data_IF_664179472380
#
_entry.id   IF_664179472380
#
_cell.length_a   1.000
_cell.length_b   1.000
_cell.length_c   1.000
_cell.angle_alpha   90.00
_cell.angle_beta   90.00
_cell.angle_gamma   90.00
#
_symmetry.space_group_name_H-M   'P 1'
#
loop_
_entity.id
_entity.type
_entity.pdbx_description
1 polymer ?
#
# COMPACT_ATOMS: atom_id res chain seq x y z
N UNK A 1 3.52 -2.73 12.02
CA UNK A 1 4.19 -4.16 11.91
C UNK A 1 5.50 -4.36 11.96
N UNK A 2 6.46 -4.91 13.03
CA UNK A 2 7.88 -5.38 12.94
C UNK A 2 8.05 -6.60 12.64
N UNK A 3 9.51 -6.54 11.76
CA UNK A 3 9.80 -8.18 10.80
C UNK A 3 11.15 -7.98 11.59
N UNK A 4 12.16 -9.22 11.79
CA UNK A 4 13.05 -9.39 11.19
C UNK A 4 12.96 -10.45 10.55
N UNK A 5 13.47 -10.08 9.13
CA UNK A 5 13.50 -10.79 8.14
C UNK A 5 15.22 -12.35 7.91
N UNK A 6 15.27 -13.37 7.72
CA UNK A 6 15.84 -14.16 7.41
C UNK A 6 16.23 -13.81 6.12
N UNK A 7 15.76 -13.45 5.17
CA UNK A 7 16.35 -12.79 3.90
C UNK A 7 17.35 -11.93 3.60
N UNK A 8 17.74 -11.65 3.05
CA UNK A 8 18.02 -10.05 2.25
C UNK A 8 17.52 -9.35 1.93
N UNK A 9 17.99 -8.20 2.62
CA UNK A 9 16.97 -6.66 2.53
C UNK A 9 16.36 -6.44 1.48
N UNK A 10 17.07 -7.17 0.35
CA UNK A 10 16.35 -6.46 -1.21
C UNK A 10 15.06 -7.75 -1.37
N UNK A 11 15.19 -8.78 -1.05
CA UNK A 11 13.84 -9.40 -1.04
C UNK A 11 12.86 -9.43 0.22
N UNK A 12 13.32 -9.16 1.72
CA UNK A 12 12.56 -8.91 2.77
C UNK A 12 11.74 -8.01 2.10
N UNK A 13 11.88 -6.67 1.64
CA UNK A 13 11.39 -5.10 1.21
C UNK A 13 9.85 -5.54 0.21
N UNK A 14 9.56 -7.22 -0.38
CA UNK A 14 8.25 -7.57 -0.61
C UNK A 14 7.29 -7.68 0.13
N UNK A 15 7.78 -7.80 1.73
CA UNK A 15 6.57 -7.51 3.33
C UNK A 15 5.76 -6.40 2.83
N UNK A 16 6.19 -5.48 2.15
CA UNK A 16 5.54 -4.23 1.91
C UNK A 16 4.08 -4.54 1.18
N UNK A 17 4.32 -5.13 0.36
CA UNK A 17 2.83 -5.36 -1.00
C UNK A 17 1.81 -6.43 0.47
N UNK A 18 2.54 -7.41 1.00
CA UNK A 18 1.65 -7.67 2.34
C UNK A 18 1.03 -6.73 2.71
N UNK A 19 1.91 -5.70 3.30
CA UNK A 19 1.70 -5.35 4.07
C UNK A 19 0.20 -3.88 4.03
N UNK A 20 0.74 -3.69 2.34
CA UNK A 20 -0.60 -2.89 1.55
C UNK A 20 -1.83 -3.81 1.52
N UNK A 21 -1.34 -5.35 0.66
CA UNK A 21 -2.76 -6.23 0.80
C UNK A 21 -3.60 -6.53 2.03
N UNK A 22 -2.80 -6.30 3.20
CA UNK A 22 -3.48 -6.51 4.56
C UNK A 22 -4.61 -5.21 4.77
N UNK A 23 -3.92 -4.34 4.68
CA UNK A 23 -4.50 -2.61 4.65
C UNK A 23 -5.62 -2.99 3.78
N UNK A 24 -6.07 -3.00 2.57
CA UNK A 24 -6.76 -2.62 2.27
C UNK A 24 -7.99 -4.02 2.13
N UNK A 25 -7.26 -5.20 2.69
CA UNK A 25 -8.78 -6.08 2.88
C UNK A 25 -9.53 -5.41 4.38
N UNK A 26 -8.51 -4.86 5.36
CA UNK A 26 -8.62 -4.48 6.55
C UNK A 26 -10.09 -3.15 6.33
N UNK A 27 -10.05 -2.26 5.53
CA UNK A 27 -10.20 -1.65 5.10
C UNK A 27 -11.75 -1.84 4.28
N UNK A 28 -11.46 -3.19 3.19
CA UNK A 28 -12.85 -3.64 2.55
C UNK A 28 -13.68 -4.47 3.68
N UNK A 29 -13.23 -4.97 4.54
CA UNK A 29 -14.25 -5.49 5.83
C UNK A 29 -15.34 -4.79 6.38
N UNK A 30 -14.98 -3.04 6.25
CA UNK A 30 -16.24 -2.17 6.98
C UNK A 30 -16.33 -1.37 5.52
N UNK A 31 -16.22 -0.99 4.47
CA UNK A 31 -16.27 -0.74 3.37
C UNK A 31 -17.69 -0.76 2.75
N UNK A 32 -18.48 0.11 2.73
CA UNK A 32 -19.70 -0.12 1.84
C UNK A 32 -19.54 -0.93 0.82
N UNK A 33 -20.82 -2.21 0.14
CA UNK A 33 -20.35 -2.90 -0.71
C UNK A 33 -20.16 -2.24 -2.63
N UNK A 34 -20.56 -0.52 -2.65
CA UNK A 34 -20.06 0.02 -3.57
C UNK A 34 -18.87 0.96 -3.70
N UNK A 35 -18.42 0.98 -2.90
CA UNK A 35 -16.94 1.98 -2.66
C UNK A 35 -16.02 0.72 -3.34
N UNK A 36 -15.00 1.38 -4.34
CA UNK A 36 -13.74 1.01 -4.30
C UNK A 36 -12.95 1.49 -3.85
N UNK A 37 -11.97 0.58 -3.28
CA UNK A 37 -10.89 0.60 -2.88
C UNK A 37 -9.54 0.34 -3.97
N UNK A 38 -8.43 0.95 -3.84
CA UNK A 38 -7.89 0.84 -5.08
C UNK A 38 -5.93 1.07 -4.40
N UNK A 39 -5.24 0.48 -4.83
CA UNK A 39 -3.28 0.83 -4.38
C UNK A 39 -2.88 1.42 -5.47
N UNK A 40 -2.71 2.61 -5.27
CA UNK A 40 -1.87 3.38 -6.34
C UNK A 40 -0.43 3.06 -6.02
N UNK A 41 0.34 2.70 -7.14
CA UNK A 41 1.49 1.97 -6.73
C UNK A 41 2.97 2.79 -6.34
N UNK A 42 3.62 2.85 -5.37
CA UNK A 42 3.87 1.68 -4.53
C UNK A 42 2.49 1.41 -3.55
N UNK A 43 2.48 2.97 -2.73
CA UNK A 43 2.15 2.85 -1.71
C UNK A 43 0.96 3.45 -1.30
N UNK A 44 0.28 4.43 -2.19
CA UNK A 44 -1.22 4.80 -1.92
C UNK A 44 -2.52 4.43 -2.02
N UNK A 45 -3.13 4.72 -0.92
CA UNK A 45 -4.81 4.13 -0.71
C UNK A 45 -5.79 5.55 -1.17
N UNK A 46 -6.21 4.78 -2.51
CA UNK A 46 -7.34 5.37 -2.56
C UNK A 46 -8.68 5.04 -2.55
N UNK A 47 -9.53 5.65 -1.98
CA UNK A 47 -11.21 5.18 -2.43
C UNK A 47 -11.88 6.09 -2.99
N UNK A 48 -12.83 5.75 -3.86
CA UNK A 48 -13.66 6.38 -4.88
C UNK A 48 -12.80 7.26 -6.11
N UNK A 49 -11.72 7.20 -6.23
CA UNK A 49 -11.17 8.32 -6.70
C UNK A 49 -10.00 9.58 -5.53
N UNK A 50 -10.63 9.37 -4.16
CA UNK A 50 -10.22 10.17 -3.13
C UNK A 50 -8.91 9.43 -2.25
N UNK A 51 -7.42 10.21 -2.43
CA UNK A 51 -6.64 10.09 -1.58
C UNK A 51 -7.36 9.52 -0.11
N UNK A 52 -6.86 8.47 0.76
CA UNK A 52 -6.98 8.17 1.80
C UNK A 52 -6.31 8.55 2.87
N UNK A 53 -4.80 8.07 2.35
CA UNK A 53 -3.84 7.52 3.15
C UNK A 53 -2.66 6.51 2.25
N UNK A 54 -2.00 6.25 3.25
CA UNK A 54 -0.82 4.87 2.35
C UNK A 54 -0.11 3.90 3.28
N UNK A 55 0.50 3.35 2.80
CA UNK A 55 1.60 2.84 3.67
C UNK A 55 3.24 3.23 3.80
N UNK A 56 3.62 2.84 4.72
CA UNK A 56 5.10 3.06 4.45
C UNK A 56 6.44 1.79 4.97
N UNK A 57 7.24 1.71 4.95
CA UNK A 57 8.69 0.65 4.85
C UNK A 57 9.93 1.76 5.31
N UNK A 58 10.24 1.67 6.56
CA UNK A 58 11.29 1.63 7.19
C UNK A 58 12.90 0.58 7.26
N UNK A 59 14.05 0.49 7.34
CA UNK A 59 15.13 -0.06 7.52
C UNK A 59 15.93 0.49 7.65
N UNK A 60 16.98 -0.15 8.70
CA UNK A 60 18.38 0.73 9.09
C UNK A 60 19.38 0.85 8.43
N UNK A 61 19.41 2.61 7.89
CA UNK A 61 19.70 3.40 6.91
C UNK A 61 21.31 2.76 6.45
N UNK A 62 22.28 1.73 7.32
CA UNK A 62 23.39 1.16 6.85
C UNK A 62 23.09 -0.11 6.75
N UNK A 63 21.81 -0.82 6.67
CA UNK A 63 21.76 -1.95 6.16
C UNK A 63 22.07 -2.64 4.70
N UNK A 64 22.67 -3.36 4.35
CA UNK A 64 23.28 -4.01 2.91
C UNK A 64 22.21 -4.61 1.99
N UNK A 65 21.95 -4.33 0.63
CA UNK A 65 20.74 -4.58 0.26
C UNK A 65 20.71 -6.59 0.27
N UNK A 66 22.28 -6.68 0.06
CA UNK A 66 22.60 -8.61 -0.14
C UNK A 66 22.78 -8.95 0.91
N UNK A 67 22.32 -8.46 2.41
CA UNK A 67 22.06 -9.34 3.92
C UNK A 67 21.05 -9.42 4.42
N UNK A 68 20.15 -9.88 5.32
CA UNK A 68 19.33 -9.31 6.18
C UNK A 68 19.63 -8.77 7.21
N UNK A 69 18.11 -7.62 6.42
CA UNK A 69 18.31 -6.85 7.54
C UNK A 69 18.20 -6.84 9.23
N UNK A 70 18.18 -6.40 10.43
CA UNK A 70 17.97 -6.68 11.92
C UNK A 70 16.44 -6.29 11.86
N UNK A 71 16.06 -5.42 11.52
CA UNK A 71 14.32 -5.24 11.22
C UNK A 71 14.26 -4.30 10.26
N UNK A 72 12.73 -4.63 9.64
CA UNK A 72 11.76 -3.72 9.24
C UNK A 72 10.52 -3.39 9.42
N UNK A 73 10.15 -2.10 9.30
CA UNK A 73 8.87 -1.70 9.83
C UNK A 73 8.14 -1.25 8.90
N UNK A 74 7.11 -1.73 8.73
CA UNK A 74 5.49 -1.00 7.93
C UNK A 74 4.91 -0.69 8.71
N UNK A 75 4.31 0.72 8.31
CA UNK A 75 3.70 1.30 8.98
C UNK A 75 2.60 1.83 7.92
N UNK A 76 1.11 2.07 8.47
CA UNK A 76 0.02 2.82 7.78
C UNK A 76 -0.46 3.82 8.72
N UNK A 77 -1.14 4.57 7.59
CA UNK A 77 -1.60 5.85 7.78
C UNK A 77 -3.14 6.19 6.99
N UNK A 78 -4.31 6.27 7.79
CA UNK A 78 -5.76 6.62 6.79
C UNK A 78 -6.06 7.45 7.74
N UNK A 79 -6.78 8.41 6.79
CA UNK A 79 -7.13 9.94 7.53
C UNK A 79 -8.54 9.04 7.93
N UNK A 80 -9.39 8.99 8.63
CA UNK A 80 -10.36 8.56 9.41
C UNK A 80 -11.25 9.89 9.39
N UNK A 81 -11.22 11.35 9.67
CA UNK A 81 -11.89 12.81 9.59
C UNK A 81 -11.69 13.25 8.41
N UNK A 82 -12.23 14.23 7.83
CA UNK A 82 -12.23 15.59 6.74
C UNK A 82 -11.70 16.61 8.04
N UNK A 83 -11.00 17.27 8.53
CA UNK A 83 -10.91 18.49 8.93
C UNK A 83 -11.68 19.24 8.17
N UNK A 84 -13.01 19.90 8.09
CA UNK A 84 -13.60 20.87 7.50
C UNK A 84 -13.54 22.39 7.44
N UNK A 85 -12.17 22.68 7.57
CA UNK A 85 -12.24 23.92 7.76
C UNK A 85 -11.98 25.23 7.00
N UNK A 86 -12.11 24.01 4.97
CA UNK A 86 -12.19 24.58 4.12
C UNK A 86 -13.23 24.69 2.97
N UNK A 87 -12.93 25.57 1.84
CA UNK A 87 -14.53 25.41 1.46
C UNK A 87 -14.55 24.55 0.23
N UNK A 88 -15.61 23.78 0.44
CA UNK A 88 -15.61 22.38 -0.22
C UNK A 88 -15.14 22.21 -1.72
N UNK A 89 -14.32 21.86 -2.35
CA UNK A 89 -13.46 21.76 -3.43
C UNK A 89 -12.64 22.20 -3.41
N UNK A 90 -12.05 22.93 -2.43
CA UNK A 90 -10.55 23.24 -2.26
C UNK A 90 -9.48 22.09 -2.72
N UNK A 91 -9.72 20.74 -2.18
CA UNK A 91 -9.07 19.85 -2.32
C UNK A 91 -10.21 18.70 -2.48
N UNK A 92 -10.34 18.20 -4.06
CA UNK A 92 -11.34 17.76 -4.70
C UNK A 92 -10.49 16.15 -4.72
N UNK A 93 -9.24 15.83 -4.59
CA UNK A 93 -8.45 14.17 -4.20
C UNK A 93 -8.31 13.96 -3.02
N UNK A 94 -8.78 14.41 -1.75
CA UNK A 94 -8.21 14.70 -0.47
C UNK A 94 -9.73 13.83 -0.52
N UNK A 95 -10.09 12.77 0.48
CA UNK A 95 -10.53 12.03 1.25
C UNK A 95 -10.22 11.63 2.39
N UNK A 96 -11.73 10.93 3.22
CA UNK A 96 -11.41 10.29 5.10
C UNK A 96 -12.09 9.11 5.14
N UNK A 97 -12.03 8.32 6.03
CA UNK A 97 -13.26 7.54 5.79
C UNK A 97 -14.63 7.92 6.20
N UNK A 98 -15.27 8.64 7.24
CA UNK A 98 -16.23 9.31 7.49
C UNK A 98 -16.69 9.90 6.46
N UNK A 99 -16.15 10.68 5.11
CA UNK A 99 -16.42 11.06 4.23
C UNK A 99 -17.29 9.84 3.00
N UNK A 100 -16.37 8.62 2.84
CA UNK A 100 -16.08 7.41 2.22
C UNK A 100 -17.62 6.67 2.51
N UNK A 101 -18.03 6.84 3.83
CA UNK A 101 -19.11 6.26 5.12
C UNK A 101 -19.12 5.31 5.16
N UNK A 102 -17.64 4.95 5.83
CA UNK A 102 -17.37 3.96 6.39
C UNK A 102 -18.02 3.37 8.15
N UNK A 103 -19.09 4.54 8.46
CA UNK A 103 -20.17 4.27 9.46
C UNK A 103 -19.49 4.33 10.96
N UNK A 104 -19.26 3.53 11.50
CA UNK A 104 -18.97 3.76 13.16
C UNK A 104 -17.35 3.08 13.23
N UNK A 105 -16.75 2.57 11.84
CA UNK A 105 -15.45 1.47 12.01
C UNK A 105 -14.44 2.69 12.49
N UNK A 106 -14.41 2.86 13.35
CA UNK A 106 -12.99 3.41 14.27
C UNK A 106 -11.46 3.08 13.74
N UNK A 107 -10.83 3.94 14.08
CA UNK A 107 -9.46 3.47 14.32
C UNK A 107 -8.87 1.81 14.93
N UNK A 108 -9.64 1.65 16.29
CA UNK A 108 -9.42 0.01 16.59
C UNK A 108 -9.93 -0.91 15.77
N UNK A 109 -11.73 -0.95 15.31
CA UNK A 109 -11.56 -1.78 14.48
C UNK A 109 -10.61 -1.48 13.13
N UNK A 110 -10.34 -0.78 12.73
CA UNK A 110 -9.15 -0.50 11.45
C UNK A 110 -7.80 -1.54 11.91
N UNK A 111 -7.21 -1.12 13.16
CA UNK A 111 -6.46 -1.89 13.59
C UNK A 111 -6.03 -3.20 13.75
N UNK A 112 -7.77 -3.47 14.70
CA UNK A 112 -7.73 -5.26 14.42
C UNK A 112 -7.79 -5.46 13.38
N UNK A 113 -8.75 -5.02 12.38
CA UNK A 113 -8.82 -6.09 11.15
C UNK A 113 -7.47 -5.93 10.38
N UNK A 114 -6.42 -5.14 10.90
CA UNK A 114 -5.50 -5.16 9.48
C UNK A 114 -4.28 -5.92 10.20
N UNK A 115 -4.54 -6.29 11.96
CA UNK A 115 -3.71 -7.56 12.09
C UNK A 115 -3.83 -8.80 12.18
N UNK A 116 -5.76 -9.34 12.06
CA UNK A 116 -5.97 -10.49 11.30
C UNK A 116 -5.73 -10.53 9.47
N UNK A 117 -5.72 -9.62 8.58
CA UNK A 117 -5.61 -10.08 7.58
C UNK A 117 -4.02 -9.90 7.04
N UNK A 118 -3.01 -8.91 7.82
CA UNK A 118 -1.72 -9.35 8.29
C UNK A 118 -1.30 -11.25 8.40
N UNK A 119 -1.95 -11.24 9.36
CA UNK A 119 -1.49 -12.80 9.66
C UNK A 119 -2.03 -13.59 8.06
N UNK A 120 -2.91 -13.31 7.76
CA UNK A 120 -3.38 -14.13 6.65
C UNK A 120 -2.77 -14.02 5.61
N UNK A 121 -2.26 -13.02 5.36
CA UNK A 121 -0.97 -12.40 4.12
C UNK A 121 0.34 -13.09 4.40
N UNK A 122 0.65 -12.65 5.21
CA UNK A 122 1.77 -13.91 5.46
C UNK A 122 1.92 -15.10 5.69
N UNK A 123 0.54 -16.16 5.98
CA UNK A 123 0.25 -17.39 5.72
C UNK A 123 0.00 -17.77 4.51
N UNK A 124 -0.67 -17.11 3.79
CA UNK A 124 -0.61 -17.37 2.48
C UNK A 124 0.67 -17.52 1.49
N UNK A 125 1.82 -16.12 2.14
CA UNK A 125 3.06 -15.84 1.38
C UNK A 125 3.86 -17.20 1.70
N UNK A 126 3.84 -17.42 3.31
CA UNK A 126 4.36 -18.92 3.71
C UNK A 126 4.68 -20.37 2.78
N UNK A 127 2.81 -20.45 2.77
CA UNK A 127 2.37 -21.33 1.79
C UNK A 127 2.84 -21.72 0.53
N UNK A 128 2.56 -20.61 -0.33
CA UNK A 128 2.39 -20.20 -1.96
C UNK A 128 3.24 -19.44 -2.41
N UNK A 129 4.25 -18.79 -1.62
CA UNK A 129 5.50 -17.98 -1.82
C UNK A 129 4.58 -16.35 -2.56
N UNK A 130 5.82 -15.87 -2.43
CA UNK A 130 5.11 -14.19 -3.08
C UNK A 130 4.12 -13.94 -3.98
N UNK A 131 4.25 -14.93 -5.23
CA UNK A 131 3.44 -14.77 -6.26
C UNK A 131 2.02 -14.67 -5.92
N UNK A 132 1.39 -15.11 -4.66
CA UNK A 132 -0.37 -15.10 -4.27
C UNK A 132 -0.27 -13.69 -3.69
N UNK A 133 0.48 -13.04 -3.11
CA UNK A 133 0.53 -11.60 -2.54
C UNK A 133 0.80 -10.95 -3.86
N UNK A 134 1.81 -11.04 -4.58
CA UNK A 134 2.08 -9.78 -5.84
C UNK A 134 0.80 -10.46 -6.75
N UNK A 135 0.18 -10.89 -7.04
CA UNK A 135 -0.94 -11.07 -7.89
C UNK A 135 -2.24 -10.45 -7.38
N UNK A 136 -2.37 -10.27 -5.96
CA UNK A 136 -3.23 -10.21 -4.38
C UNK A 136 -2.69 -8.10 -4.95
N UNK A 137 -2.31 -7.65 -4.86
CA UNK A 137 -1.74 -6.50 -4.51
C UNK A 137 -2.17 -6.01 -5.90
N UNK A 138 -1.49 -6.70 -7.24
CA UNK A 138 -1.76 -6.22 -8.76
C UNK A 138 -3.07 -6.18 -8.71
N UNK A 139 -4.32 -7.01 -8.06
CA UNK A 139 -5.43 -7.24 -8.34
C UNK A 139 -6.35 -5.77 -8.10
N UNK A 140 -5.51 -4.95 -7.08
CA UNK A 140 -5.89 -3.75 -6.48
C UNK A 140 -5.74 -2.46 -6.80
N UNK A 141 -4.48 -2.61 -7.88
CA UNK A 141 -4.04 -1.44 -8.54
C UNK A 141 -5.43 -1.13 -9.76
N UNK A 142 -5.04 0.17 -10.07
CA UNK A 142 -6.22 0.66 -11.09
C UNK A 142 -5.82 0.30 -12.52
N UNK A 143 -6.82 -1.22 -13.02
CA UNK A 143 -6.32 -1.36 -14.70
C UNK A 143 -6.56 -0.15 -15.60
N UNK A 144 -4.56 -0.06 -16.02
CA UNK A 144 -4.74 0.07 -17.31
C UNK A 144 -4.68 -0.56 -18.81
N UNK A 145 -5.11 0.10 -19.77
CA UNK A 145 -5.81 -0.67 -20.85
C UNK A 145 -3.93 -0.63 -21.89
N UNK A 146 -4.50 -2.17 -21.83
CA UNK A 146 -3.40 -2.82 -22.99
C UNK A 146 -1.86 -2.97 -22.04
N UNK A 147 -2.07 -2.93 -21.03
CA UNK A 147 -0.64 -2.99 -19.90
C UNK A 147 -0.76 -4.31 -19.08
N UNK A 148 0.15 -5.05 -19.31
CA UNK A 148 0.47 -6.19 -18.42
C UNK A 148 1.63 -5.68 -17.28
N UNK A 149 1.15 -5.78 -16.25
CA UNK A 149 1.93 -5.10 -14.92
C UNK A 149 2.34 -6.50 -14.13
N UNK A 150 3.46 -6.41 -13.59
CA UNK A 150 4.17 -7.65 -12.65
C UNK A 150 5.28 -7.32 -11.60
N UNK A 151 4.84 -7.69 -10.54
CA UNK A 151 6.30 -7.32 -9.57
C UNK A 151 7.36 -8.40 -10.00
N UNK A 152 8.86 -8.11 -9.90
CA UNK A 152 9.94 -9.09 -9.97
C UNK A 152 10.27 -9.45 -8.98
N UNK A 153 11.33 -10.36 -8.93
CA UNK A 153 12.26 -10.76 -7.90
C UNK A 153 13.14 -9.59 -6.98
N UNK A 154 12.96 -8.48 -7.32
CA UNK A 154 13.77 -6.90 -6.62
C UNK A 154 12.30 -6.20 -6.17
N UNK A 155 11.07 -6.53 -5.91
CA UNK A 155 9.73 -6.03 -5.63
C UNK A 155 9.91 -4.73 -6.70
N UNK A 156 9.86 -4.75 -7.90
CA UNK A 156 10.04 -3.87 -8.85
C UNK A 156 9.13 -4.01 -9.59
N UNK A 157 7.93 -3.01 -9.67
CA UNK A 157 6.82 -2.92 -10.36
C UNK A 157 7.26 -2.80 -12.34
N UNK A 158 7.14 -4.07 -13.02
CA UNK A 158 7.45 -3.93 -14.50
C UNK A 158 6.12 -3.76 -15.53
N UNK A 159 5.88 -2.90 -16.03
CA UNK A 159 4.81 -2.51 -16.72
C UNK A 159 5.18 -2.56 -18.50
N UNK A 160 4.57 -3.38 -18.61
CA UNK A 160 4.67 -3.66 -20.61
C UNK A 160 3.38 -3.31 -21.06
N UNK A 161 3.56 -2.25 -22.12
CA UNK A 161 2.61 -1.80 -22.91
C UNK A 161 2.14 -3.21 -23.97
N UNK A 162 1.04 -3.68 -24.25
CA UNK A 162 0.69 -4.81 -25.10
C UNK A 162 0.79 -3.72 -26.36
N UNK A 163 1.81 -4.18 -27.52
CA UNK A 163 2.29 -3.63 -28.58
C UNK A 163 3.22 -2.83 -28.61
N UNK A 164 4.41 -2.68 -27.76
CA UNK A 164 5.23 -2.10 -27.34
C UNK A 164 6.09 -3.06 -26.87
N UNK A 165 7.49 -3.04 -27.59
CA UNK A 165 8.42 -3.75 -26.80
C UNK A 165 8.63 -3.18 -25.65
N UNK A 166 8.87 -2.07 -25.16
CA UNK A 166 9.68 -1.76 -24.00
C UNK A 166 8.86 -2.20 -22.86
N UNK A 167 9.86 -2.27 -21.41
CA UNK A 167 9.18 -2.71 -20.29
C UNK A 167 9.54 -1.32 -19.59
N UNK A 168 8.49 -0.46 -18.71
CA UNK A 168 8.96 0.50 -18.15
C UNK A 168 9.14 -0.47 -16.66
N UNK A 169 10.07 0.19 -15.57
CA UNK A 169 10.20 -0.29 -14.16
C UNK A 169 10.12 0.70 -13.42
N UNK A 170 9.29 0.78 -12.18
CA UNK A 170 9.26 1.37 -11.37
C UNK A 170 9.90 1.07 -10.04
N UNK A 171 11.07 1.21 -9.85
CA UNK A 171 12.12 0.70 -8.80
C UNK A 171 11.33 1.39 -6.96
N UNK A 172 11.17 0.01 -6.29
CA UNK A 172 10.47 -0.08 -5.29
C UNK A 172 11.41 1.11 -3.64
N UNK A 173 12.88 0.91 -3.95
CA UNK A 173 13.62 1.77 -3.04
C UNK A 173 13.22 3.00 -3.41
N UNK A 174 13.23 3.08 -4.34
CA UNK A 174 13.56 5.37 -5.07
C UNK A 174 12.10 5.64 -4.68
N UNK A 175 10.72 4.47 -4.93
CA UNK A 175 9.40 5.16 -4.32
C UNK A 175 9.10 5.38 -3.31
N UNK A 176 9.42 3.94 -2.43
CA UNK A 176 9.55 4.45 -0.76
C UNK A 176 10.09 5.41 -0.25
N UNK A 177 11.20 5.82 -0.92
CA UNK A 177 12.04 6.96 -0.28
C UNK A 177 10.89 8.31 -0.42
N UNK A 178 10.29 8.16 -1.59
CA UNK A 178 9.14 9.99 -1.23
C UNK A 178 7.90 9.32 -1.69
N UNK A 179 7.46 8.88 -0.30
CA UNK A 179 5.62 8.72 -0.10
C UNK A 179 5.04 9.19 -0.71
N UNK A 180 4.07 8.55 -2.37
CA UNK A 180 3.24 9.31 -3.17
C UNK A 180 2.22 10.02 -2.42
N UNK A 181 1.55 9.47 -1.15
CA UNK A 181 0.12 10.24 -0.41
C UNK A 181 0.59 10.71 0.95
N UNK A 182 1.84 11.01 1.52
CA UNK A 182 2.30 11.58 2.04
C UNK A 182 2.74 13.09 2.01
N UNK A 183 2.00 13.95 2.76
CA UNK A 183 2.41 15.55 3.11
C UNK A 183 3.82 16.05 4.14
N UNK A 184 4.40 16.42 3.55
CA UNK A 184 6.15 16.35 4.39
C UNK A 184 5.94 17.69 5.84
N UNK A 185 5.36 18.47 5.38
CA UNK A 185 4.41 19.95 5.88
C UNK A 185 3.71 19.49 6.64
N UNK A 186 2.41 18.78 6.45
CA UNK A 186 1.28 18.45 7.15
C UNK A 186 1.61 17.10 8.01
N UNK A 187 2.53 16.25 7.17
CA UNK A 187 2.38 15.05 8.33
C UNK A 187 1.84 13.92 8.11
N UNK A 188 0.54 14.49 7.37
CA UNK A 188 -0.53 13.62 7.16
C UNK A 188 -0.96 13.32 5.59
N UNK A 189 -1.55 12.53 5.43
CA UNK A 189 -2.13 12.25 3.96
C UNK A 189 -2.15 13.36 2.57
N UNK A 190 -1.94 13.88 1.75
CA UNK A 190 -2.06 14.81 0.67
C UNK A 190 -3.48 15.07 0.73
N UNK A 191 -3.51 16.88 0.64
CA UNK A 191 -4.60 17.35 0.78
C UNK A 191 -4.59 17.76 -1.33
#
# INVERSE_FOLDING_TARGET
MVLEPAETLRSARRAFYAGMVALTDALRAYAPPSKSIAIGWPDAVWIDGGLVGGGRMGWPLAAVEEEPSPWLVFGAMIRTIAMNDDEPGVHPLASALDLEGFGEAGAAQITESFARHLMLAFDGWQADGFDGVAREYLSRMPRERQTVQRIDDRADLLTRRIGIGAIERGDLVQALATPSWLDPALGGPRL
#
